data_IF_584632151043
#
_entry.id   IF_584632151043
#
_cell.length_a   1.000
_cell.length_b   1.000
_cell.length_c   1.000
_cell.angle_alpha   90.00
_cell.angle_beta   90.00
_cell.angle_gamma   90.00
#
_symmetry.space_group_name_H-M   'P 1'
#
loop_
_entity.id
_entity.type
_entity.pdbx_description
1 polymer ?
#
# COMPACT_ATOMS: atom_id res chain seq x y z
N UNK A 1 -12.50 -16.89 36.11
CA UNK A 1 -11.99 -16.78 34.76
C UNK A 1 -12.03 -16.10 34.38
N UNK A 2 -10.38 -14.90 33.78
CA UNK A 2 -10.29 -13.59 33.61
C UNK A 2 -11.18 -13.66 31.94
N UNK A 3 -12.01 -12.48 31.45
CA UNK A 3 -11.92 -12.77 30.18
C UNK A 3 -10.74 -12.88 29.51
N UNK A 4 -10.66 -13.39 28.21
CA UNK A 4 -9.75 -13.49 27.34
C UNK A 4 -9.09 -11.99 27.24
N UNK A 5 -10.36 -11.00 26.65
CA UNK A 5 -9.41 -9.03 26.74
C UNK A 5 -8.69 -8.75 27.83
N UNK A 6 -9.30 -9.29 29.00
CA UNK A 6 -7.87 -8.55 30.28
C UNK A 6 -7.22 -9.47 30.22
N UNK A 7 -6.76 -10.56 29.71
CA UNK A 7 -5.28 -11.29 29.74
C UNK A 7 -4.58 -11.04 28.19
N UNK A 8 -5.43 -10.41 26.82
CA UNK A 8 -4.58 -9.42 26.33
C UNK A 8 -4.16 -8.26 26.15
N UNK A 9 -4.99 -7.43 26.96
CA UNK A 9 -4.41 -6.26 27.78
C UNK A 9 -3.37 -6.26 28.02
N UNK A 10 -3.39 -7.27 29.52
CA UNK A 10 -2.20 -7.18 29.96
C UNK A 10 -1.14 -7.50 28.97
N UNK A 11 -0.94 -8.42 27.99
CA UNK A 11 -0.04 -8.95 27.38
C UNK A 11 0.42 -7.94 26.29
N UNK A 12 -0.22 -7.00 25.68
CA UNK A 12 -0.16 -5.73 25.37
C UNK A 12 0.92 -5.04 26.02
N UNK A 13 0.47 -4.41 27.11
CA UNK A 13 0.76 -3.77 28.23
C UNK A 13 2.23 -3.87 28.25
N UNK A 14 2.55 -5.27 28.46
CA UNK A 14 3.50 -6.13 28.77
C UNK A 14 4.62 -5.92 27.37
N UNK A 15 4.09 -5.90 26.04
CA UNK A 15 4.62 -6.04 25.22
C UNK A 15 5.05 -4.44 24.64
N UNK A 16 4.70 -3.66 25.36
CA UNK A 16 4.99 -2.29 24.64
C UNK A 16 5.34 -1.64 26.52
N UNK A 17 6.21 -2.27 27.23
CA UNK A 17 6.42 -1.77 28.33
C UNK A 17 7.89 -2.96 28.71
N UNK A 18 8.80 -1.09 28.20
CA UNK A 18 10.37 -1.71 28.50
C UNK A 18 11.33 -1.12 27.91
N UNK A 19 13.07 -1.92 27.92
CA UNK A 19 13.37 -1.31 26.79
C UNK A 19 13.14 -1.50 25.44
N UNK A 20 12.39 -1.26 24.91
CA UNK A 20 11.92 -1.69 23.46
C UNK A 20 10.55 -2.29 23.12
N UNK A 21 10.16 -3.08 22.28
CA UNK A 21 9.22 -3.52 21.96
C UNK A 21 8.78 -4.89 21.85
N UNK A 22 8.36 -5.38 22.24
CA UNK A 22 8.15 -7.18 21.95
C UNK A 22 6.82 -6.93 20.28
N UNK A 23 7.21 -7.03 19.59
CA UNK A 23 6.71 -6.80 18.45
C UNK A 23 5.97 -8.12 17.80
N UNK A 24 6.54 -9.41 18.34
CA UNK A 24 6.04 -10.52 18.41
C UNK A 24 4.84 -10.79 18.87
N UNK A 25 4.84 -10.62 20.38
CA UNK A 25 3.32 -10.54 21.22
C UNK A 25 2.60 -9.46 20.60
N UNK A 26 2.88 -8.66 20.13
CA UNK A 26 1.73 -8.03 19.47
C UNK A 26 1.00 -8.16 18.52
N UNK A 27 1.61 -8.31 17.69
CA UNK A 27 1.09 -9.34 16.09
C UNK A 27 0.30 -10.64 16.67
N UNK A 28 0.77 -11.13 17.55
CA UNK A 28 -0.05 -12.35 18.26
C UNK A 28 -1.35 -12.24 18.89
N UNK A 29 -1.47 -11.22 19.87
CA UNK A 29 -2.46 -10.74 20.38
C UNK A 29 -3.56 -10.78 19.07
N UNK A 30 -3.16 -9.10 18.22
CA UNK A 30 -3.73 -8.66 17.53
C UNK A 30 -4.39 -9.43 16.70
N UNK A 31 -3.55 -11.15 15.99
CA UNK A 31 -3.98 -12.04 15.63
C UNK A 31 -5.44 -12.71 16.09
N UNK A 32 -4.63 -13.03 17.54
CA UNK A 32 -5.62 -13.41 18.59
C UNK A 32 -7.28 -13.01 18.95
N UNK A 33 -6.92 -11.68 19.06
CA UNK A 33 -7.96 -10.82 19.06
C UNK A 33 -8.84 -10.51 18.06
N UNK A 34 -8.48 -10.99 16.70
CA UNK A 34 -9.43 -11.41 15.48
C UNK A 34 -11.47 -11.39 15.88
N UNK A 35 -11.74 -10.01 15.53
CA UNK A 35 -13.50 -10.37 15.91
C UNK A 35 -13.73 -10.05 16.86
N UNK A 36 -12.82 -9.19 18.12
CA UNK A 36 -13.06 -8.58 19.73
C UNK A 36 -12.20 -7.32 19.10
N UNK A 37 -12.04 -6.79 18.39
CA UNK A 37 -11.03 -5.33 18.17
C UNK A 37 -11.74 -4.38 18.97
N UNK A 38 -13.02 -4.56 18.67
CA UNK A 38 -14.05 -3.46 19.55
C UNK A 38 -13.48 -3.53 21.08
N UNK A 39 -14.22 -4.59 21.49
CA UNK A 39 -14.18 -4.67 22.94
C UNK A 39 -12.75 -4.58 23.83
N UNK A 40 -11.65 -4.75 22.84
CA UNK A 40 -9.60 -4.52 23.15
C UNK A 40 -9.64 -3.48 23.52
N UNK A 41 -10.16 -2.51 22.59
CA UNK A 41 -10.27 -1.13 22.21
C UNK A 41 -10.91 -0.22 23.23
N UNK A 42 -12.01 -0.76 23.30
CA UNK A 42 -12.85 -0.03 24.78
C UNK A 42 -12.30 -0.68 26.32
N UNK A 43 -11.24 -1.62 26.10
CA UNK A 43 -10.34 -1.80 27.55
C UNK A 43 -8.85 -1.19 27.97
N UNK A 44 -8.55 -1.25 26.49
CA UNK A 44 -7.03 -0.41 25.98
C UNK A 44 -7.51 0.61 25.58
N UNK A 45 -7.69 1.76 24.95
CA UNK A 45 -7.98 2.67 24.77
C UNK A 45 -6.97 3.48 23.94
N UNK A 46 -5.94 3.14 24.71
CA UNK A 46 -4.02 3.89 24.38
C UNK A 46 -3.66 2.94 22.87
N UNK A 47 -4.20 1.61 22.85
CA UNK A 47 -3.65 0.48 21.87
C UNK A 47 -3.20 1.25 20.74
N UNK A 48 -4.24 2.32 19.86
CA UNK A 48 -3.77 3.06 18.18
C UNK A 48 -2.73 3.77 18.44
N UNK A 49 -2.80 4.66 19.48
CA UNK A 49 -1.75 5.65 20.03
C UNK A 49 -0.21 4.61 20.08
N UNK A 50 -0.16 3.86 20.78
CA UNK A 50 0.92 3.15 20.82
C UNK A 50 1.44 2.09 19.92
N UNK A 51 0.27 1.38 19.07
CA UNK A 51 1.01 1.20 17.94
C UNK A 51 1.77 1.72 16.81
N UNK A 52 1.05 2.80 17.01
CA UNK A 52 1.92 4.74 16.13
C UNK A 52 3.01 4.76 16.80
N UNK A 53 3.20 4.63 17.90
CA UNK A 53 4.77 5.34 18.63
C UNK A 53 5.86 4.39 18.72
N UNK A 54 5.41 3.03 18.97
CA UNK A 54 6.44 2.12 19.48
C UNK A 54 6.61 0.60 18.39
N UNK A 55 6.41 1.13 17.04
CA UNK A 55 6.35 0.22 16.23
C UNK A 55 6.85 0.90 14.92
N UNK A 56 7.83 -0.13 14.24
CA UNK A 56 8.29 0.75 13.18
C UNK A 56 7.68 0.93 11.85
N UNK A 57 7.76 1.21 10.39
CA UNK A 57 7.43 1.00 9.35
C UNK A 57 6.38 -0.25 8.88
N UNK A 58 7.71 -0.84 8.91
CA UNK A 58 7.22 -2.50 8.52
C UNK A 58 6.49 -3.13 9.23
N UNK A 59 6.75 -2.97 10.66
CA UNK A 59 5.79 -3.25 11.74
C UNK A 59 4.32 -2.95 11.75
N UNK A 60 4.51 -1.57 11.39
CA UNK A 60 2.91 -0.98 11.83
C UNK A 60 1.94 -1.26 10.11
N UNK A 61 2.75 -1.99 9.09
CA UNK A 61 2.32 -2.64 7.63
C UNK A 61 1.71 -3.74 7.98
N UNK A 62 2.12 -4.46 8.97
CA UNK A 62 1.53 -5.85 9.60
C UNK A 62 0.35 -5.97 10.41
N UNK A 63 0.73 -4.61 11.68
CA UNK A 63 -0.10 -4.67 12.70
C UNK A 63 -1.51 -3.97 12.34
N UNK A 64 -1.38 -2.72 11.48
CA UNK A 64 -2.44 -2.31 10.81
C UNK A 64 -3.85 -2.97 10.74
N UNK A 65 -3.76 -3.73 9.88
CA UNK A 65 -5.17 -4.66 8.86
C UNK A 65 -5.43 -5.77 10.11
N UNK A 66 -4.75 -5.95 11.15
CA UNK A 66 -5.10 -6.92 12.17
C UNK A 66 -5.76 -5.90 12.84
N UNK A 67 -5.34 -5.02 13.46
CA UNK A 67 -6.28 -3.40 14.49
C UNK A 67 -7.47 -3.31 13.82
N UNK A 68 -7.40 -3.05 12.18
CA UNK A 68 -8.58 -2.48 11.92
C UNK A 68 -9.77 -3.67 11.21
N UNK A 69 -9.31 -4.94 11.54
CA UNK A 69 -9.90 -6.00 10.92
C UNK A 69 -9.99 -6.36 9.31
N UNK A 70 -9.00 -5.77 8.65
CA UNK A 70 -8.67 -6.22 7.18
C UNK A 70 -8.68 -7.00 6.63
N UNK A 71 -9.76 -7.34 5.89
CA UNK A 71 -9.70 -9.31 5.51
C UNK A 71 -8.65 -9.18 4.47
N UNK A 72 -8.00 -10.50 4.25
CA UNK A 72 -6.93 -11.13 3.34
C UNK A 72 -7.43 -12.06 2.65
N UNK A 73 -7.55 -12.02 1.85
CA UNK A 73 -7.18 -11.33 0.11
C UNK A 73 -7.92 -10.16 0.52
N UNK A 74 -7.38 -8.91 0.45
CA UNK A 74 -8.46 -7.55 -0.06
C UNK A 74 -9.07 -8.19 -1.35
N UNK A 75 -10.19 -8.09 -1.36
CA UNK A 75 -11.69 -8.44 -2.41
C UNK A 75 -11.88 -6.62 -2.76
N UNK A 76 -11.14 -6.58 -3.79
CA UNK A 76 -11.84 -4.92 -4.34
C UNK A 76 -13.24 -5.24 -4.87
N UNK A 77 -13.72 -3.92 -4.51
CA UNK A 77 -15.08 -3.84 -5.02
C UNK A 77 -15.20 -3.83 -6.90
N UNK A 78 -15.77 -5.05 -7.21
CA UNK A 78 -16.14 -5.00 -8.70
C UNK A 78 -16.62 -3.98 -9.13
N UNK A 79 -17.21 -3.06 -8.68
CA UNK A 79 -17.96 -1.97 -9.37
C UNK A 79 -17.15 -1.02 -9.47
N UNK A 80 -15.88 -0.10 -9.33
CA UNK A 80 -15.13 0.27 -9.28
C UNK A 80 -15.70 1.52 -8.21
N UNK A 81 -14.95 2.68 -8.74
CA UNK A 81 -15.34 3.96 -7.58
C UNK A 81 -15.99 4.56 -8.48
N UNK A 82 -16.98 5.30 -7.27
CA UNK A 82 -18.33 6.73 -8.13
C UNK A 82 -17.58 7.18 -8.70
N UNK A 83 -16.12 8.09 -8.27
CA UNK A 83 -15.75 8.85 -8.67
C UNK A 83 -14.33 8.86 -9.54
N UNK A 84 -14.47 8.25 -10.57
CA UNK A 84 -12.70 7.82 -11.18
C UNK A 84 -11.56 9.27 -10.96
N UNK A 85 -11.77 10.86 -10.67
CA UNK A 85 -11.05 11.70 -10.61
C UNK A 85 -10.27 11.58 -9.53
N UNK A 86 -10.81 11.08 -8.25
CA UNK A 86 -10.15 10.56 -7.18
C UNK A 86 -8.77 10.54 -7.02
N UNK A 87 -8.13 9.42 -8.21
CA UNK A 87 -6.45 8.66 -8.29
C UNK A 87 -6.33 10.03 -8.91
N UNK A 88 -6.47 10.48 -9.47
CA UNK A 88 -5.84 11.96 -10.49
C UNK A 88 -5.88 13.08 -9.54
N UNK A 89 -6.74 13.55 -8.34
CA UNK A 89 -6.41 14.18 -7.66
C UNK A 89 -5.58 13.47 -6.82
N UNK A 90 -5.39 12.25 -6.24
CA UNK A 90 -4.42 11.50 -5.48
C UNK A 90 -3.31 11.56 -5.91
N UNK A 91 -3.03 11.66 -6.97
CA UNK A 91 -1.62 11.52 -7.97
C UNK A 91 -1.09 13.14 -8.20
N UNK A 92 -1.95 14.12 -7.99
CA UNK A 92 -1.94 15.35 -8.15
C UNK A 92 -1.05 16.04 -6.90
N UNK A 93 -2.15 14.99 -5.60
CA UNK A 93 -1.42 15.32 -4.13
C UNK A 93 -0.34 15.10 -3.60
N UNK A 94 0.01 13.87 -4.36
CA UNK A 94 1.31 13.29 -3.84
C UNK A 94 2.80 13.88 -4.93
N UNK A 95 2.49 14.91 -6.31
CA UNK A 95 3.03 15.60 -7.07
C UNK A 95 2.49 16.82 -7.72
N UNK A 96 2.44 17.80 -6.63
CA UNK A 96 2.37 19.23 -7.01
C UNK A 96 2.86 19.62 -8.06
N UNK A 97 2.30 20.30 -8.90
CA UNK A 97 3.51 21.07 -9.88
C UNK A 97 4.35 22.38 -9.39
N UNK A 98 5.42 22.01 -8.26
CA UNK A 98 5.65 23.33 -7.51
C UNK A 98 7.05 22.94 -7.23
N UNK A 99 7.74 24.50 -7.23
CA UNK A 99 9.37 24.58 -6.73
C UNK A 99 9.81 23.44 -5.62
N UNK A 100 8.76 22.96 -4.92
CA UNK A 100 8.88 22.43 -3.57
C UNK A 100 8.05 21.15 -3.76
N UNK A 101 8.62 20.25 -3.92
CA UNK A 101 8.05 18.67 -3.79
C UNK A 101 7.39 18.41 -2.61
N UNK A 102 6.66 19.00 -2.13
CA UNK A 102 5.42 18.96 -1.20
C UNK A 102 4.21 18.68 -1.12
N UNK A 103 4.32 17.05 -0.76
CA UNK A 103 2.48 16.87 -0.78
C UNK A 103 1.33 17.73 0.01
N UNK A 104 0.46 18.08 -1.08
CA UNK A 104 -1.05 18.65 -1.02
C UNK A 104 -1.19 17.77 0.25
N UNK A 105 -1.30 17.90 1.85
CA UNK A 105 -2.08 16.81 2.73
C UNK A 105 -3.70 16.76 2.93
N UNK A 106 -3.96 18.12 2.48
CA UNK A 106 -5.67 18.60 2.74
C UNK A 106 -6.26 18.22 1.19
N UNK A 107 -5.88 18.20 -0.40
CA UNK A 107 -6.09 17.66 -0.79
C UNK A 107 -6.17 15.85 -0.76
N UNK A 108 -5.41 15.61 -0.61
CA UNK A 108 -4.45 14.01 -0.02
C UNK A 108 -5.84 13.15 0.84
N UNK A 109 -5.98 13.88 1.97
CA UNK A 109 -6.93 13.73 3.14
C UNK A 109 -8.52 13.98 2.60
N UNK A 110 -8.78 14.95 2.02
CA UNK A 110 -10.40 15.04 1.31
C UNK A 110 -10.53 13.85 0.61
N UNK A 111 -9.71 13.51 -0.43
CA UNK A 111 -9.82 11.95 -1.07
C UNK A 111 -10.22 11.10 -0.45
N UNK A 112 -9.45 10.61 0.12
CA UNK A 112 -9.44 9.56 1.54
C UNK A 112 -10.70 9.50 2.16
N UNK A 113 -10.73 10.83 2.79
CA UNK A 113 -12.36 10.71 3.40
C UNK A 113 -13.73 10.52 2.48
N UNK A 114 -13.51 11.10 1.15
CA UNK A 114 -14.61 10.94 0.32
C UNK A 114 -15.10 9.60 -0.07
N UNK A 115 -13.54 8.70 -0.29
CA UNK A 115 -13.56 6.89 -0.56
C UNK A 115 -14.16 6.13 0.44
N UNK A 116 -13.42 6.98 1.86
CA UNK A 116 -13.98 6.27 3.04
C UNK A 116 -15.52 6.07 3.21
N UNK A 117 -16.39 7.91 3.16
CA UNK A 117 -17.58 7.90 3.09
C UNK A 117 -18.50 6.74 2.25
N UNK A 118 -17.65 6.94 1.20
CA UNK A 118 -18.47 6.27 -0.07
C UNK A 118 -17.83 4.29 0.28
N UNK A 119 -17.36 4.06 0.85
CA UNK A 119 -17.28 2.70 1.55
C UNK A 119 -16.24 2.08 0.23
N UNK A 120 -15.45 2.92 -0.69
CA UNK A 120 -14.74 2.52 -2.27
C UNK A 120 -13.49 2.32 -1.40
N UNK A 121 -12.47 2.55 -0.80
CA UNK A 121 -10.58 2.82 -0.50
C UNK A 121 -10.37 1.52 -1.27
N UNK A 122 -10.79 0.55 -1.23
CA UNK A 122 -9.67 -0.88 -2.10
C UNK A 122 -10.14 -0.95 -3.40
N UNK A 123 -11.56 -0.13 -3.54
CA UNK A 123 -11.84 0.41 -5.31
C UNK A 123 -11.08 1.57 -6.08
N UNK A 124 -10.84 2.20 -4.67
CA UNK A 124 -9.79 2.94 -5.35
C UNK A 124 -7.95 3.19 -5.41
N UNK A 125 -7.89 1.94 -4.54
CA UNK A 125 -6.23 1.69 -4.30
C UNK A 125 -5.89 1.25 -5.74
N UNK A 126 -7.17 -0.20 -6.40
CA UNK A 126 -6.91 -0.34 -7.51
C UNK A 126 -6.99 0.42 -8.01
N UNK A 127 -7.61 1.22 -8.29
CA UNK A 127 -7.70 2.74 -9.48
C UNK A 127 -6.55 3.29 -10.01
N UNK A 128 -6.05 3.73 -8.49
CA UNK A 128 -4.61 4.39 -8.89
C UNK A 128 -3.53 3.56 -9.23
N UNK A 129 -3.14 2.07 -8.92
CA UNK A 129 -2.61 1.81 -8.90
C UNK A 129 -2.39 1.11 -10.95
N UNK A 130 -4.06 0.88 -11.01
CA UNK A 130 -4.33 0.83 -12.20
C UNK A 130 -3.87 1.84 -13.31
N UNK A 131 -4.29 3.29 -12.72
CA UNK A 131 -3.92 4.44 -13.89
C UNK A 131 -2.26 4.62 -13.63
N UNK A 132 -1.80 4.57 -12.50
CA UNK A 132 -0.27 5.19 -12.24
C UNK A 132 0.29 4.03 -12.17
N UNK A 133 0.61 3.60 -13.15
CA UNK A 133 2.11 1.77 -12.89
C UNK A 133 2.92 1.62 -12.39
N UNK A 134 3.35 3.26 -12.89
CA UNK A 134 4.95 3.49 -12.04
C UNK A 134 5.17 4.17 -10.86
N UNK A 135 4.10 4.44 -10.60
CA UNK A 135 3.90 4.74 -8.59
C UNK A 135 3.92 3.15 -7.90
N UNK A 136 4.70 4.11 -6.60
CA UNK A 136 3.84 2.56 -5.62
C UNK A 136 2.34 1.97 -5.48
N UNK A 137 2.04 1.16 -4.78
CA UNK A 137 0.75 1.34 -4.41
C UNK A 137 0.19 2.33 -2.88
N UNK A 138 -0.87 2.88 -3.16
CA UNK A 138 -1.40 3.88 -2.46
C UNK A 138 -0.99 3.94 -0.89
N UNK A 139 -0.93 2.59 -0.04
CA UNK A 139 -0.49 2.37 1.33
C UNK A 139 0.88 2.84 1.55
N UNK A 140 1.78 2.15 0.13
CA UNK A 140 3.20 2.74 0.16
C UNK A 140 3.25 4.39 -0.03
N UNK A 141 2.91 4.60 -0.73
CA UNK A 141 2.92 6.27 -1.26
C UNK A 141 2.41 7.05 0.04
N UNK A 142 1.24 6.67 0.67
CA UNK A 142 1.25 7.18 2.28
C UNK A 142 2.07 7.28 3.00
N UNK A 143 2.60 6.11 2.98
CA UNK A 143 4.25 6.07 3.69
C UNK A 143 5.53 7.15 3.23
N UNK A 144 5.48 6.92 2.44
CA UNK A 144 6.88 7.80 1.73
C UNK A 144 6.18 9.08 2.12
N UNK A 145 4.83 9.61 1.84
CA UNK A 145 5.11 10.65 1.91
C UNK A 145 4.31 11.92 2.83
N UNK A 146 3.53 11.17 4.19
CA UNK A 146 3.47 11.61 5.02
C UNK A 146 3.98 11.01 6.46
N UNK A 147 4.15 11.82 7.50
CA UNK A 147 4.36 11.97 8.48
C UNK A 147 3.53 12.22 10.01
N UNK A 148 4.11 11.56 10.78
CA UNK A 148 3.17 12.27 12.22
C UNK A 148 2.17 11.99 12.45
N UNK A 149 1.07 13.14 12.95
CA UNK A 149 -0.46 12.67 12.84
C UNK A 149 -0.78 12.90 11.16
N UNK A 150 -0.53 13.27 10.42
CA UNK A 150 -1.20 13.14 8.86
C UNK A 150 -0.97 12.04 8.65
N UNK A 151 -0.14 11.01 8.59
CA UNK A 151 0.20 9.67 8.17
C UNK A 151 -0.74 8.84 9.14
N UNK A 152 -0.56 8.99 10.20
CA UNK A 152 -1.44 8.54 11.24
C UNK A 152 -3.45 8.15 11.22
N UNK A 153 -3.72 9.51 10.03
CA UNK A 153 -4.92 10.40 9.77
C UNK A 153 -5.13 9.47 8.97
N UNK A 154 -4.01 9.50 7.74
CA UNK A 154 -4.44 9.19 6.30
C UNK A 154 -4.66 7.44 6.30
N UNK A 155 -3.84 7.10 7.41
CA UNK A 155 -3.72 5.37 7.62
C UNK A 155 -5.07 5.06 8.21
N UNK A 156 -5.57 5.77 9.31
CA UNK A 156 -6.30 5.35 9.73
C UNK A 156 -7.72 5.15 9.09
N UNK A 157 -7.94 6.03 8.34
CA UNK A 157 -9.11 6.48 6.67
C UNK A 157 -8.70 5.30 6.00
N UNK A 158 -7.47 4.64 5.66
CA UNK A 158 -7.46 3.99 4.60
C UNK A 158 -7.77 2.13 5.16
N UNK A 159 -7.16 2.18 6.31
CA UNK A 159 -7.51 0.69 7.01
C UNK A 159 -8.84 0.61 7.33
N UNK A 160 -9.36 2.08 8.22
CA UNK A 160 -11.18 1.53 7.98
C UNK A 160 -12.13 1.46 7.14
N UNK A 161 -11.61 2.46 5.88
CA UNK A 161 -12.20 2.21 4.60
C UNK A 161 -12.43 0.65 3.87
N UNK A 162 -11.34 -0.04 3.68
CA UNK A 162 -10.55 -1.26 3.59
C UNK A 162 -11.93 -2.22 3.95
N UNK A 163 -11.98 -2.39 5.79
CA UNK A 163 -12.31 -2.79 6.10
C UNK A 163 -13.83 -2.55 5.78
N UNK A 164 -14.39 -1.34 6.12
CA UNK A 164 -15.55 -0.96 6.14
C UNK A 164 -16.35 -1.90 4.16
N UNK A 165 -15.77 -1.82 3.15
CA UNK A 165 -16.32 -2.22 1.98
C UNK A 165 -16.60 -3.45 2.02
N UNK A 166 -15.59 -4.16 2.63
CA UNK A 166 -16.01 -5.86 3.39
C UNK A 166 -17.33 -6.12 3.84
N UNK A 167 -17.39 -5.20 4.67
CA UNK A 167 -18.84 -5.47 5.23
C UNK A 167 -20.17 -5.37 4.42
N UNK A 168 -19.95 -4.05 3.80
CA UNK A 168 -20.82 -3.95 2.93
C UNK A 168 -21.44 -5.15 1.59
N UNK A 169 -20.28 -6.04 1.31
CA UNK A 169 -20.62 -6.41 0.16
C UNK A 169 -20.86 -8.24 0.43
N UNK A 170 -21.10 -8.37 1.92
CA UNK A 170 -21.29 -9.74 2.76
C UNK A 170 -23.11 -9.92 2.73
N UNK A 171 -23.47 -8.41 3.21
CA UNK A 171 -24.79 -8.42 3.14
C UNK A 171 -26.03 -7.68 1.89
N UNK A 172 -25.53 -8.04 1.01
CA UNK A 172 -26.34 -8.31 -0.32
C UNK A 172 -25.83 -9.69 -0.81
N UNK A 173 -26.06 -11.05 -0.08
CA UNK A 173 -26.36 -12.02 -0.20
C UNK A 173 -27.96 -12.53 -1.27
N UNK A 174 -27.93 -12.95 -2.29
CA UNK A 174 -29.28 -12.82 -3.25
C UNK A 174 -30.09 -13.28 -2.31
N UNK A 175 -30.96 -12.58 -1.95
CA UNK A 175 -32.60 -12.28 -1.34
C UNK A 175 -33.22 -12.83 -2.40
N UNK A 176 -33.95 -14.05 -2.52
CA UNK A 176 -35.01 -14.53 -3.31
C UNK A 176 -35.70 -13.78 -2.35
N UNK A 177 -36.05 -12.75 -3.35
CA UNK A 177 -37.24 -12.34 -3.46
C UNK A 177 -38.87 -12.50 -2.24
N UNK A 178 -38.92 -12.42 -0.81
CA UNK A 178 -40.29 -11.96 -0.28
C UNK A 178 -40.88 -11.01 -0.70
N UNK A 179 -42.03 -10.66 -1.07
CA UNK A 179 -43.12 -9.52 -1.33
C UNK A 179 -42.72 -8.75 0.01
N UNK A 180 -43.04 -7.37 -0.55
CA UNK A 180 -43.68 -6.50 -0.12
C UNK A 180 -44.54 -6.39 1.30
N UNK A 181 -44.10 -5.78 1.59
CA UNK A 181 -45.07 -5.00 2.63
C UNK A 181 -44.41 -3.64 3.70
N UNK A 182 -44.44 -2.53 3.77
CA UNK A 182 -44.72 -1.49 5.39
C UNK A 182 -43.23 -1.09 5.85
N UNK A 183 -42.83 0.01 5.25
CA UNK A 183 -42.76 1.37 5.51
C UNK A 183 -42.39 1.42 7.13
N UNK A 184 -40.98 1.89 7.42
CA UNK A 184 -40.55 2.63 8.08
C UNK A 184 -39.44 4.02 7.76
N UNK A 185 -39.95 5.07 8.00
CA UNK A 185 -39.61 6.12 8.06
C UNK A 185 -38.38 6.83 8.77
N UNK A 186 -37.09 6.82 7.93
CA UNK A 186 -36.02 7.11 8.64
C UNK A 186 -35.78 8.39 7.72
N UNK A 187 -35.69 9.52 8.77
CA UNK A 187 -35.22 11.19 8.01
C UNK A 187 -33.92 11.13 7.26
N UNK A 188 -33.67 10.66 6.39
CA UNK A 188 -32.60 11.32 5.19
C UNK A 188 -32.39 13.08 5.68
N UNK A 189 -31.67 13.55 5.39
CA UNK A 189 -31.26 15.01 5.07
C UNK A 189 -31.20 15.02 3.14
N UNK A 190 -32.31 15.68 2.96
CA UNK A 190 -31.61 15.46 1.42
C UNK A 190 -30.67 16.64 1.45
N UNK A 191 -29.97 17.12 0.71
CA UNK A 191 -29.21 17.93 0.12
C UNK A 191 -29.58 18.28 -1.07
N UNK A 192 -30.82 19.25 -0.85
CA UNK A 192 -31.66 19.77 -1.91
C UNK A 192 -30.62 19.99 -3.14
N UNK A 193 -30.05 19.82 -4.21
CA UNK A 193 -29.30 20.33 -5.33
C UNK A 193 -30.65 21.52 -6.57
N UNK A 194 -30.46 22.92 -6.43
CA UNK A 194 -31.31 23.31 -7.11
C UNK A 194 -31.91 23.34 -8.38
N UNK A 195 -33.30 22.86 -8.22
CA UNK A 195 -33.47 22.84 -9.62
C UNK A 195 -33.75 23.91 -10.51
N UNK A 196 -33.49 23.76 -11.33
CA UNK A 196 -33.58 24.80 -12.58
C UNK A 196 -35.78 24.76 -12.48
N UNK A 197 -36.22 25.88 -12.27
CA UNK A 197 -37.20 26.18 -12.53
C UNK A 197 -37.25 27.02 -14.22
N UNK A 198 -37.88 26.12 -14.93
CA UNK A 198 -38.38 27.40 -15.85
C UNK A 198 -39.64 27.56 -15.83
N UNK A 199 -39.92 29.03 -15.78
CA UNK A 199 -41.06 29.66 -16.26
C UNK A 199 -41.52 30.64 -16.75
N UNK A 200 -41.71 30.66 -18.02
CA UNK A 200 -41.92 31.90 -19.22
C UNK A 200 -41.17 33.13 -19.68
N UNK A 201 -40.01 31.86 -20.35
CA UNK A 201 -39.39 31.94 -22.03
C UNK A 201 -38.43 33.33 -21.89
N UNK A 202 -37.90 34.27 -20.75
CA UNK A 202 -37.46 35.38 -20.42
C UNK A 202 -36.26 35.72 -19.83
N UNK A 203 -34.74 35.63 -20.39
CA UNK A 203 -34.04 36.04 -19.53
C UNK A 203 -33.91 37.26 -19.56
N UNK A 204 -33.92 37.84 -18.07
CA UNK A 204 -33.47 38.98 -18.20
C UNK A 204 -31.90 39.28 -17.12
N UNK A 205 -31.07 39.78 -17.15
CA UNK A 205 -29.90 39.64 -16.49
C UNK A 205 -29.90 40.76 -15.37
N UNK A 206 -29.80 39.71 -14.27
CA UNK A 206 -30.34 40.85 -13.28
C UNK A 206 -28.48 40.84 -12.46
N UNK A 207 -28.02 42.80 -12.68
CA UNK A 207 -26.74 43.16 -12.09
C UNK A 207 -26.88 42.85 -10.14
N UNK A 208 -25.83 42.43 -9.80
CA UNK A 208 -25.14 42.95 -8.98
C UNK A 208 -23.27 42.32 -8.23
N UNK A 209 -22.98 43.53 -8.51
CA UNK A 209 -21.68 44.16 -8.23
C UNK A 209 -20.48 43.01 -7.48
N UNK A 210 -19.16 42.62 -8.46
CA UNK A 210 -18.09 42.47 -8.04
C UNK A 210 -17.44 43.93 -7.13
N UNK A 211 -16.54 43.75 -6.59
CA UNK A 211 -15.69 44.58 -6.33
C UNK A 211 -14.26 44.83 -6.87
N UNK A 212 -14.04 45.98 -7.43
CA UNK A 212 -12.94 45.98 -8.24
C UNK A 212 -11.68 46.28 -7.58
N UNK A 213 -11.03 45.58 -8.54
CA UNK A 213 -9.62 45.42 -8.43
C UNK A 213 -8.53 45.74 -9.42
N UNK A 214 -7.87 47.61 -9.26
CA UNK A 214 -7.06 48.06 -10.50
C UNK A 214 -5.97 46.94 -11.21
N UNK A 215 -6.09 46.96 -12.45
CA UNK A 215 -4.78 47.46 -13.55
C UNK A 215 -4.23 48.29 -13.39
N UNK A 216 -2.31 47.94 -12.68
CA UNK A 216 -1.24 49.19 -12.92
C UNK A 216 -0.76 48.87 -14.14
N UNK A 217 -0.79 49.69 -15.05
CA UNK A 217 -0.11 49.83 -15.80
C UNK A 217 1.36 50.40 -16.09
N UNK A 218 2.71 49.81 -15.62
CA UNK A 218 3.68 50.62 -16.02
C UNK A 218 4.49 49.45 -17.02
N UNK A 219 4.94 50.59 -17.74
CA UNK A 219 5.74 50.19 -19.22
C UNK A 219 6.96 50.99 -19.00
N UNK A 220 7.81 50.09 -19.19
CA UNK A 220 9.54 50.54 -18.87
C UNK A 220 10.27 49.50 -20.05
N UNK A 221 10.50 50.13 -20.82
CA UNK A 221 11.94 49.68 -21.61
C UNK A 221 13.00 49.79 -21.53
N UNK A 222 13.64 48.73 -21.18
CA UNK A 222 15.56 48.64 -20.87
C UNK A 222 15.99 47.98 -22.00
N UNK A 223 17.18 48.13 -22.25
CA UNK A 223 17.93 47.84 -23.53
C UNK A 223 18.78 46.81 -23.57
N UNK A 224 19.51 46.07 -24.03
CA UNK A 224 20.70 45.03 -23.40
C UNK A 224 21.88 45.93 -23.62
N UNK A 225 22.81 45.14 -22.87
CA UNK A 225 23.96 45.21 -23.43
C UNK A 225 24.53 43.77 -23.42
N UNK A 226 25.15 43.49 -24.68
CA UNK A 226 25.65 41.95 -25.14
C UNK A 226 27.07 42.16 -24.52
N UNK A 227 27.74 41.04 -23.64
CA UNK A 227 28.65 41.02 -22.74
C UNK A 227 29.31 39.78 -23.15
N UNK A 228 30.06 39.84 -23.72
CA UNK A 228 30.84 38.31 -24.53
C UNK A 228 31.88 37.30 -22.79
N UNK A 229 31.73 36.29 -23.07
CA UNK A 229 32.00 34.73 -21.81
C UNK A 229 33.15 34.41 -22.91
N UNK A 230 34.43 34.53 -22.55
CA UNK A 230 35.22 34.25 -23.49
C UNK A 230 36.17 32.63 -22.76
N UNK A 231 35.85 31.83 -23.42
CA UNK A 231 37.18 31.10 -22.76
C UNK A 231 36.23 29.07 -21.94
N UNK A 232 36.15 28.13 -22.86
CA UNK A 232 36.08 27.35 -21.83
C UNK A 232 38.10 26.27 -22.10
N UNK A 233 38.13 26.02 -20.83
CA UNK A 233 39.36 25.56 -21.04
C UNK A 233 39.06 24.03 -20.84
N UNK A 234 39.56 23.43 -21.95
CA UNK A 234 39.82 22.19 -22.06
C UNK A 234 40.45 21.03 -20.99
N UNK A 235 40.12 20.45 -19.98
CA UNK A 235 40.83 19.53 -19.23
C UNK A 235 41.32 18.34 -19.63
N UNK A 236 42.92 17.67 -19.67
CA UNK A 236 42.93 16.97 -20.46
C UNK A 236 42.05 15.33 -19.48
N UNK A 237 41.85 14.76 -20.47
CA UNK A 237 41.09 13.58 -19.68
C UNK A 237 41.88 12.74 -18.50
N UNK A 238 41.75 12.36 -17.68
CA UNK A 238 42.25 11.12 -17.11
C UNK A 238 42.17 10.16 -17.35
N UNK A 239 43.31 9.20 -17.13
CA UNK A 239 43.53 8.05 -17.89
C UNK A 239 42.90 7.31 -16.72
N UNK A 240 41.94 6.56 -17.30
CA UNK A 240 41.27 5.58 -16.57
C UNK A 240 42.07 4.45 -15.83
N UNK A 241 42.21 4.24 -14.99
CA UNK A 241 42.94 3.42 -13.96
C UNK A 241 42.05 2.03 -14.11
N UNK A 242 43.03 1.04 -14.48
CA UNK A 242 42.18 -0.08 -14.69
C UNK A 242 41.28 -1.44 -13.60
N UNK A 243 40.08 -0.98 -13.37
CA UNK A 243 39.13 -1.38 -12.31
C UNK A 243 39.46 -2.89 -11.85
N UNK A 244 39.62 -2.94 -11.04
CA UNK A 244 40.34 -4.14 -9.77
C UNK A 244 38.82 -5.09 -10.38
N UNK A 245 39.36 -6.63 -10.80
CA UNK A 245 38.11 -7.69 -11.00
C UNK A 245 37.25 -8.02 -9.82
N UNK A 246 35.91 -7.53 -10.23
CA UNK A 246 34.98 -7.29 -9.50
C UNK A 246 35.25 -8.87 -8.79
N UNK A 247 35.10 -9.44 -7.26
CA UNK A 247 35.10 -10.39 -6.75
C UNK A 247 33.59 -11.09 -6.85
N UNK A 248 33.12 -12.04 -7.51
CA UNK A 248 31.96 -12.21 -7.36
C UNK A 248 31.41 -12.17 -5.55
N UNK A 249 30.67 -11.81 -5.87
CA UNK A 249 29.70 -11.31 -4.30
C UNK A 249 28.53 -13.09 -4.39
N UNK A 250 28.91 -13.61 -3.39
CA UNK A 250 27.82 -14.89 -3.17
C UNK A 250 26.82 -14.12 -1.96
N UNK A 251 26.05 -15.04 -2.55
CA UNK A 251 24.33 -14.46 -1.51
C UNK A 251 24.17 -16.07 -0.71
N UNK A 252 23.52 -15.78 0.02
CA UNK A 252 22.45 -16.87 1.25
C UNK A 252 21.04 -16.79 0.43
N UNK A 253 20.51 -17.40 0.29
CA UNK A 253 19.16 -17.90 -0.30
C UNK A 253 18.31 -18.76 1.15
N UNK A 254 17.71 -17.96 1.24
CA UNK A 254 16.71 -18.43 2.19
C UNK A 254 15.21 -18.43 1.83
N UNK A 255 13.96 -19.70 1.32
CA UNK A 255 12.72 -19.34 1.32
C UNK A 255 12.31 -20.24 1.84
N UNK A 256 10.87 -20.19 2.76
CA UNK A 256 10.06 -20.92 3.12
C UNK A 256 8.67 -21.22 1.71
N UNK A 257 8.68 -22.39 1.64
CA UNK A 257 7.59 -22.94 0.51
C UNK A 257 6.23 -23.35 0.98
N UNK A 258 5.54 -22.74 0.62
CA UNK A 258 3.94 -23.22 1.08
C UNK A 258 3.17 -23.88 -0.46
N UNK A 259 2.19 -24.63 -0.23
CA UNK A 259 1.62 -24.81 -1.57
C UNK A 259 0.17 -24.89 -0.42
N UNK A 260 -0.75 -23.78 -1.16
CA UNK A 260 -2.20 -23.71 -0.52
C UNK A 260 -2.63 -23.98 0.60
N UNK A 261 -1.67 -23.44 1.87
CA UNK A 261 -1.99 -23.12 3.41
C UNK A 261 -0.63 -24.84 3.97
N UNK A 262 -0.29 -25.74 2.53
CA UNK A 262 0.01 -26.63 3.36
C UNK A 262 1.88 -26.28 3.41
N UNK A 263 3.12 -26.67 4.14
CA UNK A 263 3.87 -26.37 4.25
C UNK A 263 4.48 -28.14 3.37
N UNK A 264 5.70 -27.24 2.86
CA UNK A 264 6.04 -27.80 1.46
C UNK A 264 7.51 -28.99 2.00
N UNK A 265 7.30 -29.51 3.33
CA UNK A 265 8.58 -29.88 3.52
C UNK A 265 9.53 -31.54 3.23
N UNK A 266 10.27 -31.72 3.64
CA UNK A 266 10.99 -32.90 2.83
C UNK A 266 10.97 -32.88 1.66
N UNK A 267 11.09 -32.05 0.40
CA UNK A 267 10.67 -32.08 -0.66
C UNK A 267 12.72 -31.87 -1.13
N UNK A 268 12.67 -32.70 -2.30
CA UNK A 268 14.20 -32.58 -2.65
C UNK A 268 14.19 -31.15 -3.65
N UNK A 269 14.93 -30.61 -4.03
CA UNK A 269 15.46 -29.35 -4.75
C UNK A 269 15.87 -28.89 -5.36
N UNK A 270 16.48 -28.65 -6.43
CA UNK A 270 17.64 -28.44 -7.39
C UNK A 270 17.65 -26.76 -7.99
N UNK A 271 18.73 -25.89 -7.65
CA UNK A 271 18.64 -24.41 -7.83
C UNK A 271 19.91 -24.39 -9.23
N UNK A 272 19.80 -23.73 -10.25
CA UNK A 272 20.65 -23.61 -10.90
C UNK A 272 20.99 -22.07 -10.77
N UNK A 273 22.23 -21.73 -10.26
CA UNK A 273 23.13 -20.09 -10.09
C UNK A 273 23.22 -19.76 -11.68
N UNK A 274 22.96 -18.72 -11.38
CA UNK A 274 23.36 -17.54 -12.50
C UNK A 274 25.06 -17.93 -13.57
N UNK A 275 25.53 -18.76 -13.06
CA UNK A 275 26.80 -19.05 -13.04
C UNK A 275 27.14 -20.71 -13.79
N UNK A 276 25.90 -21.12 -13.92
CA UNK A 276 25.38 -22.75 -14.29
C UNK A 276 26.00 -23.99 -13.41
N UNK A 277 26.05 -23.50 -12.19
CA UNK A 277 26.16 -24.35 -10.90
C UNK A 277 24.79 -24.68 -10.87
N UNK A 278 25.02 -26.35 -10.48
CA UNK A 278 23.65 -26.78 -9.66
C UNK A 278 23.97 -26.97 -8.09
N UNK A 279 22.94 -26.39 -7.58
CA UNK A 279 23.03 -26.58 -5.69
C UNK A 279 21.57 -27.35 -5.69
N UNK A 280 21.51 -28.43 -4.90
CA UNK A 280 20.84 -29.35 -4.50
C UNK A 280 20.81 -29.76 -3.01
N UNK A 281 19.36 -29.87 -2.53
CA UNK A 281 19.27 -29.95 -0.80
C UNK A 281 17.99 -30.27 -0.82
N UNK A 282 17.43 -31.14 0.42
CA UNK A 282 15.27 -30.75 0.76
C UNK A 282 15.07 -29.85 1.88
N UNK A 283 13.56 -29.47 1.40
CA UNK A 283 12.93 -28.45 2.42
C UNK A 283 12.90 -29.54 4.07
N UNK A 284 13.44 -28.69 5.37
CA UNK A 284 13.06 -28.97 6.43
C UNK A 284 11.70 -29.43 6.31
N UNK A 285 11.25 -29.47 7.87
CA UNK A 285 10.41 -29.82 8.37
C UNK A 285 9.27 -28.56 8.27
N UNK A 286 9.56 -27.67 8.31
CA UNK A 286 8.89 -26.46 8.39
C UNK A 286 9.01 -25.39 6.81
N UNK A 287 9.69 -26.27 5.86
CA UNK A 287 9.03 -26.29 4.29
C UNK A 287 10.46 -24.73 3.80
N UNK A 288 11.70 -24.55 4.82
CA UNK A 288 12.38 -24.24 4.94
C UNK A 288 13.89 -24.65 3.50
N UNK A 289 13.94 -23.51 2.63
CA UNK A 289 15.22 -23.81 1.83
C UNK A 289 15.96 -22.63 1.85
N UNK A 290 17.65 -23.32 2.29
CA UNK A 290 18.62 -22.64 2.55
C UNK A 290 20.20 -22.77 1.49
N UNK A 291 20.56 -22.01 1.38
CA UNK A 291 21.68 -22.02 0.05
C UNK A 291 22.63 -20.88 -0.02
N UNK A 292 23.82 -21.68 0.78
CA UNK A 292 24.68 -20.75 1.22
C UNK A 292 25.53 -20.48 -0.08
N UNK A 293 27.07 -19.45 -0.52
CA UNK A 293 27.45 -19.45 -1.50
C UNK A 293 26.80 -19.39 -3.41
N UNK A 294 25.86 -18.64 -3.60
CA UNK A 294 24.91 -18.67 -4.86
C UNK A 294 25.28 -17.23 -5.15
N UNK A 295 26.12 -17.58 -6.20
CA UNK A 295 26.36 -15.46 -7.14
C UNK A 295 24.85 -15.11 -7.33
N UNK A 296 25.28 -13.74 -7.35
CA UNK A 296 24.10 -12.81 -8.18
C UNK A 296 23.78 -13.40 -9.27
N UNK A 297 22.34 -12.78 -9.37
CA UNK A 297 21.89 -12.74 -10.75
C UNK A 297 20.81 -13.80 -11.32
N UNK A 298 20.07 -14.14 -12.05
CA UNK A 298 19.37 -15.11 -12.10
C UNK A 298 19.17 -16.39 -11.68
N UNK A 299 18.66 -17.18 -10.84
CA UNK A 299 18.40 -18.38 -10.63
C UNK A 299 17.43 -19.47 -11.23
N UNK A 300 17.38 -20.21 -11.46
CA UNK A 300 15.99 -21.16 -11.54
C UNK A 300 16.52 -22.40 -10.55
N UNK A 301 14.93 -22.14 -9.83
CA UNK A 301 14.41 -23.41 -8.73
C UNK A 301 13.69 -24.30 -9.69
N UNK A 302 14.00 -25.75 -9.29
CA UNK A 302 13.46 -26.87 -9.54
C UNK A 302 12.76 -28.01 -8.33
N UNK A 303 11.67 -27.74 -8.15
CA UNK A 303 10.70 -28.51 -7.10
C UNK A 303 9.72 -29.33 -7.63
N UNK A 304 9.80 -30.58 -7.51
CA UNK A 304 8.74 -31.80 -7.13
C UNK A 304 8.17 -31.55 -8.49
N UNK A 305 9.56 -31.44 -10.01
CA UNK A 305 9.14 -31.37 -11.46
C UNK A 305 8.63 -29.95 -12.09
N UNK A 306 8.51 -28.82 -11.44
CA UNK A 306 8.12 -27.41 -11.72
C UNK A 306 9.70 -26.88 -11.75
N UNK A 307 9.77 -25.98 -12.51
CA UNK A 307 10.60 -24.68 -12.82
C UNK A 307 10.36 -23.31 -12.52
N UNK A 308 10.54 -23.03 -11.40
CA UNK A 308 10.54 -21.34 -10.93
C UNK A 308 12.10 -20.61 -11.36
N UNK A 309 11.50 -18.87 -11.63
CA UNK A 309 12.83 -18.29 -12.09
C UNK A 309 12.72 -17.27 -10.47
N UNK A 310 14.09 -17.71 -10.23
CA UNK A 310 14.25 -16.70 -9.13
C UNK A 310 15.03 -15.50 -8.79
N UNK A 311 14.58 -13.82 -8.95
CA UNK A 311 15.72 -12.97 -9.34
C UNK A 311 16.36 -13.03 -7.60
N UNK A 312 18.08 -13.12 -8.04
CA UNK A 312 18.89 -12.74 -6.51
C UNK A 312 18.89 -11.36 -6.95
N UNK A 313 18.66 -10.79 -6.23
CA UNK A 313 18.79 -8.88 -6.24
C UNK A 313 19.78 -9.08 -4.67
N UNK A 314 20.99 -7.99 -5.19
CA UNK A 314 22.11 -7.69 -4.29
C UNK A 314 21.33 -7.08 -2.70
N UNK A 315 20.70 -7.36 -2.39
CA UNK A 315 20.12 -7.24 -0.70
C UNK A 315 20.15 -8.19 -0.10
N UNK A 316 20.17 -7.71 1.43
CA UNK A 316 20.29 -8.75 2.47
C UNK A 316 19.09 -9.10 2.94
N UNK A 317 18.93 -10.80 2.27
CA UNK A 317 18.14 -11.37 2.01
C UNK A 317 17.29 -12.02 3.27
N UNK A 318 17.23 -11.73 4.41
CA UNK A 318 17.14 -12.48 5.50
C UNK A 318 16.04 -12.93 6.11
N UNK A 319 14.90 -12.47 5.06
CA UNK A 319 13.33 -12.38 5.53
C UNK A 319 12.26 -12.03 4.19
N UNK A 320 12.53 -12.91 3.19
CA UNK A 320 11.50 -12.99 1.73
C UNK A 320 10.66 -14.25 1.69
N UNK A 321 9.63 -14.41 2.63
CA UNK A 321 8.16 -15.20 2.68
C UNK A 321 7.59 -15.30 1.43
N UNK A 322 7.65 -16.44 0.31
CA UNK A 322 7.69 -16.01 -0.87
C UNK A 322 6.40 -17.14 -0.79
N UNK A 323 4.90 -16.99 -1.15
CA UNK A 323 4.01 -17.30 -0.85
C UNK A 323 3.63 -18.15 -2.55
N UNK A 324 3.68 -19.30 -2.46
CA UNK A 324 3.21 -19.97 -4.12
C UNK A 324 1.59 -20.01 -4.29
N UNK A 325 1.42 -18.58 -4.58
CA UNK A 325 -0.25 -18.62 -4.93
C UNK A 325 -0.45 -19.52 -6.36
N UNK A 326 -1.25 -20.36 -6.12
CA UNK A 326 -1.58 -20.82 -8.18
C UNK A 326 -2.19 -20.18 -9.05
N UNK A 327 -2.32 -18.47 -8.56
CA UNK A 327 -3.27 -17.42 -9.53
C UNK A 327 -2.37 -17.00 -10.10
N UNK A 328 -0.90 -16.63 -9.94
CA UNK A 328 -0.39 -15.04 -10.40
C UNK A 328 1.19 -15.93 -11.17
N UNK A 329 1.11 -17.19 -11.77
CA UNK A 329 2.53 -17.22 -12.35
C UNK A 329 2.10 -18.44 -13.73
N UNK A 330 1.94 -16.87 -15.14
CA UNK A 330 1.39 -18.07 -16.27
C UNK A 330 3.14 -18.11 -16.71
N UNK A 331 3.26 -18.89 -16.79
CA UNK A 331 4.46 -19.67 -17.59
C UNK A 331 4.15 -21.02 -17.94
N UNK A 332 3.99 -20.74 -19.68
CA UNK A 332 3.81 -21.88 -20.47
C UNK A 332 4.91 -22.99 -20.20
N UNK A 333 4.25 -23.95 -19.24
CA UNK A 333 4.36 -25.55 -19.08
C UNK A 333 4.63 -25.97 -20.54
N UNK A 334 5.71 -26.05 -21.31
CA UNK A 334 5.90 -27.02 -22.09
C UNK A 334 6.07 -28.35 -21.79
N UNK A 335 5.44 -29.43 -21.97
CA UNK A 335 5.68 -30.50 -21.71
C UNK A 335 7.08 -31.05 -22.25
N UNK A 336 7.84 -31.40 -22.52
CA UNK A 336 8.81 -31.99 -22.55
C UNK A 336 8.85 -33.63 -22.49
N UNK A 337 8.17 -34.04 -22.77
CA UNK A 337 8.11 -35.47 -23.46
C UNK A 337 8.84 -36.46 -24.34
#
# INVERSE_FOLDING_TARGET
>A
MASNIDNWVERLKNAFDGLGTDEYEVLSVLTEAKGQMQELNSRYPELEDELYSELNEQELKKALPLYYEVPSPRRANPQGVDDPDWANRLYNAFHPSGLFNSTDEDALMLVLREAYNAGQMGALDKLFHERYPGEDILEESLYSELSGDELKSALRLYYKGLARETNNTEGTGPEGIPGSETGSSGTAQVYDKPRKIIVDGTIVPGSHKNPVVRSVSVGSRISSPAGAIKGIQEYPEASEEPQADDEDELQHISLILKNSEEVVSNVTYEVVGSDGKNYTGTTSGTGLLSIEDVPAGECSLRLAGYEYIIPTFPLDISNIEWQLNKEYFWIDAEENT
#
